data_IF_867511272239
#
_entry.id   IF_867511272239
#
_cell.length_a   1.000
_cell.length_b   1.000
_cell.length_c   1.000
_cell.angle_alpha   90.00
_cell.angle_beta   90.00
_cell.angle_gamma   90.00
#
_symmetry.space_group_name_H-M   'P 1'
#
loop_
_entity.id
_entity.type
_entity.pdbx_description
1 polymer ?
#
# COMPACT_ATOMS: atom_id res chain seq x y z
N UNK A 1 -17.73 1.99 -20.63
CA UNK A 1 -19.24 1.95 -21.58
C UNK A 1 -19.55 0.64 -20.55
N UNK A 2 -20.66 0.21 -20.01
CA UNK A 2 -21.45 -0.88 -20.02
C UNK A 2 -22.38 -1.87 -20.61
N UNK A 3 -22.11 -3.01 -21.10
CA UNK A 3 -23.18 -2.82 -22.41
C UNK A 3 -24.24 -3.99 -21.69
N UNK A 4 -24.45 -4.37 -20.65
CA UNK A 4 -25.55 -4.95 -19.46
C UNK A 4 -25.46 -4.86 -17.80
N UNK A 5 -26.37 -4.68 -17.33
CA UNK A 5 -26.41 -4.35 -15.92
C UNK A 5 -27.62 -5.95 -15.86
N UNK A 6 -27.25 -6.66 -14.76
CA UNK A 6 -27.67 -8.05 -13.86
C UNK A 6 -27.66 -7.79 -12.67
N UNK A 7 -28.84 -8.48 -12.15
CA UNK A 7 -28.77 -8.22 -10.63
C UNK A 7 -28.34 -9.83 -9.96
N UNK A 8 -28.27 -11.07 -10.63
CA UNK A 8 -27.83 -12.02 -10.36
C UNK A 8 -27.09 -12.88 -11.49
N UNK A 9 -26.33 -14.04 -11.05
CA UNK A 9 -26.28 -15.10 -12.04
C UNK A 9 -26.69 -15.28 -13.42
N UNK A 10 -28.12 -15.57 -12.52
CA UNK A 10 -29.22 -16.09 -13.56
C UNK A 10 -29.88 -15.22 -14.25
N UNK A 11 -30.34 -13.68 -13.58
CA UNK A 11 -30.56 -12.88 -14.66
C UNK A 11 -29.23 -12.50 -15.38
N UNK A 12 -28.11 -13.02 -15.38
CA UNK A 12 -26.86 -12.54 -15.96
C UNK A 12 -26.98 -13.79 -17.35
N UNK A 13 -27.29 -15.19 -17.14
CA UNK A 13 -27.30 -15.74 -17.95
C UNK A 13 -28.97 -15.87 -19.13
N UNK A 14 -29.62 -15.37 -18.43
CA UNK A 14 -30.88 -15.12 -18.83
C UNK A 14 -30.42 -13.70 -20.28
N UNK A 15 -29.93 -13.01 -19.59
CA UNK A 15 -29.49 -11.17 -20.49
C UNK A 15 -28.58 -12.01 -21.96
N UNK A 16 -27.50 -12.69 -21.22
CA UNK A 16 -26.17 -13.10 -22.09
C UNK A 16 -26.59 -14.27 -23.08
N UNK A 17 -28.00 -15.41 -22.88
CA UNK A 17 -28.13 -15.88 -23.78
C UNK A 17 -28.49 -15.76 -25.41
N UNK A 18 -27.98 -16.54 -25.93
CA UNK A 18 -28.24 -15.76 -27.79
C UNK A 18 -27.39 -15.03 -28.31
N UNK A 19 -27.04 -13.48 -27.16
CA UNK A 19 -25.92 -13.21 -27.59
C UNK A 19 -25.00 -13.29 -28.98
N UNK A 20 -24.48 -12.56 -29.49
CA UNK A 20 -23.38 -12.83 -30.96
C UNK A 20 -22.17 -11.83 -30.21
N UNK A 21 -21.19 -12.40 -30.27
CA UNK A 21 -20.10 -12.18 -29.65
C UNK A 21 -18.90 -11.89 -30.76
N UNK A 22 -18.02 -10.78 -30.60
CA UNK A 22 -16.93 -10.43 -31.67
C UNK A 22 -15.78 -10.52 -30.93
N UNK A 23 -15.07 -11.70 -30.84
CA UNK A 23 -13.31 -11.89 -29.91
C UNK A 23 -12.56 -12.52 -30.94
N UNK A 24 -11.10 -11.73 -30.84
CA UNK A 24 -10.12 -11.50 -32.07
C UNK A 24 -10.44 -12.39 -33.53
N UNK A 25 -11.57 -11.42 -33.83
CA UNK A 25 -11.76 -11.27 -35.44
C UNK A 25 -12.70 -13.03 -35.47
N UNK A 26 -13.30 -13.27 -34.85
CA UNK A 26 -13.82 -14.38 -34.61
C UNK A 26 -15.56 -14.42 -33.79
N UNK A 27 -16.67 -14.69 -34.39
CA UNK A 27 -17.91 -14.63 -34.39
C UNK A 27 -18.38 -15.75 -33.12
N UNK A 28 -18.74 -15.34 -32.25
CA UNK A 28 -19.10 -16.57 -30.97
C UNK A 28 -21.04 -16.31 -30.99
N UNK A 29 -21.92 -17.53 -30.91
CA UNK A 29 -22.80 -17.49 -30.09
C UNK A 29 -22.61 -17.27 -28.81
N UNK A 30 -23.17 -16.74 -27.82
CA UNK A 30 -23.37 -17.29 -26.28
C UNK A 30 -24.52 -18.30 -26.31
N UNK A 31 -24.21 -19.35 -25.98
CA UNK A 31 -25.71 -20.52 -25.54
C UNK A 31 -25.21 -20.47 -24.01
N UNK A 32 -26.05 -19.65 -23.04
CA UNK A 32 -25.65 -19.54 -21.49
C UNK A 32 -26.67 -20.89 -20.93
N UNK A 33 -28.23 -21.15 -21.69
CA UNK A 33 -28.75 -21.96 -21.47
C UNK A 33 -28.15 -23.25 -20.78
N UNK A 34 -27.13 -23.79 -21.73
CA UNK A 34 -26.89 -25.35 -21.37
C UNK A 34 -25.55 -25.09 -20.92
N UNK A 35 -25.03 -23.71 -20.67
CA UNK A 35 -23.64 -23.54 -19.69
C UNK A 35 -24.22 -24.12 -17.80
N UNK A 36 -23.45 -25.21 -17.27
CA UNK A 36 -23.15 -24.74 -16.20
C UNK A 36 -22.27 -24.04 -15.36
N UNK A 37 -22.82 -23.37 -14.23
CA UNK A 37 -22.32 -22.84 -13.01
C UNK A 37 -21.32 -22.91 -12.32
N UNK A 38 -19.70 -23.16 -12.52
CA UNK A 38 -18.78 -23.61 -11.91
C UNK A 38 -18.24 -22.31 -10.87
N UNK A 39 -18.21 -22.51 -9.61
CA UNK A 39 -17.97 -20.96 -8.85
C UNK A 39 -16.49 -21.70 -8.50
N UNK A 40 -15.12 -20.95 -8.83
CA UNK A 40 -13.84 -21.07 -8.52
C UNK A 40 -13.40 -20.10 -7.28
N UNK A 41 -13.77 -20.90 -5.95
CA UNK A 41 -13.25 -20.90 -4.84
C UNK A 41 -11.98 -19.95 -4.74
N UNK A 42 -11.36 -18.69 -4.37
CA UNK A 42 -9.88 -18.46 -3.96
C UNK A 42 -9.39 -19.61 -2.94
N UNK A 43 -7.91 -20.14 -3.67
CA UNK A 43 -7.21 -21.04 -2.31
C UNK A 43 -6.71 -20.12 -1.48
N UNK A 44 -6.32 -20.51 -0.58
CA UNK A 44 -5.59 -20.06 0.75
C UNK A 44 -4.79 -18.51 0.58
N UNK A 45 -3.87 -18.94 -0.23
CA UNK A 45 -2.96 -18.16 -0.71
C UNK A 45 -3.36 -17.15 -1.47
N UNK A 46 -4.09 -17.24 -2.11
CA UNK A 46 -5.03 -16.54 -3.37
C UNK A 46 -6.13 -15.24 -2.59
N UNK A 47 -6.28 -15.95 -1.26
CA UNK A 47 -6.95 -15.02 -0.54
C UNK A 47 -6.39 -14.41 0.49
N UNK A 48 -4.75 -15.11 0.54
CA UNK A 48 -3.75 -14.02 1.80
C UNK A 48 -3.63 -12.73 0.66
N UNK A 49 -3.02 -13.24 -0.13
CA UNK A 49 -2.78 -12.14 -1.34
C UNK A 49 -3.66 -10.76 -1.08
N UNK A 50 -4.62 -11.53 -1.84
CA UNK A 50 -5.67 -10.35 -1.83
C UNK A 50 -6.17 -9.41 -1.06
N UNK A 51 -6.21 -9.94 0.67
CA UNK A 51 -6.04 -9.17 1.70
C UNK A 51 -5.04 -8.16 1.24
N UNK A 52 -3.37 -8.68 1.44
CA UNK A 52 -2.55 -7.55 1.60
C UNK A 52 -2.56 -6.57 0.73
N UNK A 53 -3.04 -7.00 -0.57
CA UNK A 53 -3.84 -5.47 -1.70
C UNK A 53 -4.70 -4.76 -1.17
N UNK A 54 -5.59 -4.48 -0.28
CA UNK A 54 -5.88 -3.77 0.34
C UNK A 54 -5.08 -2.64 0.21
N UNK A 55 -4.91 -1.21 -0.33
CA UNK A 55 -4.32 -0.06 0.35
C UNK A 55 -3.38 0.63 1.27
N UNK A 56 -4.80 0.13 2.40
CA UNK A 56 -4.20 0.17 3.50
C UNK A 56 -3.59 -0.58 4.51
N UNK A 57 -3.86 -1.30 4.01
CA UNK A 57 -3.05 -3.22 4.38
C UNK A 57 -1.32 -2.84 3.94
N UNK A 58 -1.50 -2.91 1.87
CA UNK A 58 0.16 -2.31 1.97
C UNK A 58 0.53 -1.40 2.28
N UNK A 59 0.10 0.00 2.71
CA UNK A 59 1.05 0.90 2.92
C UNK A 59 0.96 0.56 4.65
N UNK A 60 0.75 0.11 5.56
CA UNK A 60 0.94 -0.55 6.80
C UNK A 60 2.12 -1.42 6.53
N UNK A 61 2.09 -2.46 5.39
CA UNK A 61 3.21 -3.31 5.69
C UNK A 61 4.52 -2.33 4.76
N UNK A 62 4.20 -1.50 3.92
CA UNK A 62 6.07 -0.34 4.08
C UNK A 62 6.24 -0.12 4.80
N UNK A 63 5.52 1.12 5.88
CA UNK A 63 5.77 1.77 6.91
C UNK A 63 6.42 0.77 7.81
N UNK A 64 5.89 -0.60 8.06
CA UNK A 64 6.50 -1.04 9.29
C UNK A 64 7.56 -1.83 8.70
N UNK A 65 7.78 -2.18 7.39
CA UNK A 65 8.86 -2.80 6.54
C UNK A 65 10.07 -1.92 6.97
N UNK A 66 9.91 -0.63 6.48
CA UNK A 66 11.01 0.37 6.47
C UNK A 66 11.33 0.57 7.76
N UNK A 67 10.45 0.58 8.66
CA UNK A 67 10.93 1.10 10.82
C UNK A 67 11.50 -0.33 10.89
N UNK A 68 11.19 -1.28 10.61
CA UNK A 68 12.23 -2.69 10.85
C UNK A 68 13.31 -2.31 10.32
N UNK A 69 13.62 -2.37 9.47
CA UNK A 69 14.93 -2.05 9.11
C UNK A 69 15.69 -0.63 8.93
N UNK A 70 15.08 0.31 9.62
CA UNK A 70 15.64 0.85 10.04
C UNK A 70 16.28 0.70 11.70
N UNK A 71 15.33 0.18 12.42
CA UNK A 71 15.19 -0.50 13.65
C UNK A 71 16.94 -1.06 13.76
N UNK A 72 16.93 -2.20 13.31
CA UNK A 72 17.82 -3.32 13.12
C UNK A 72 19.25 -2.22 12.71
N UNK A 73 19.49 -0.91 11.98
CA UNK A 73 20.84 -0.50 11.67
C UNK A 73 21.04 0.64 12.95
N UNK A 74 19.93 1.02 13.77
CA UNK A 74 19.97 1.81 14.91
C UNK A 74 20.48 0.88 15.89
N UNK A 75 19.98 -0.09 16.37
CA UNK A 75 20.41 -1.43 17.31
C UNK A 75 20.79 -2.88 16.29
N UNK A 76 22.36 -2.78 15.87
CA UNK A 76 22.20 -4.23 15.87
C UNK A 76 22.55 -5.03 16.01
N UNK A 77 21.40 -6.16 16.47
CA UNK A 77 21.18 -6.93 16.79
C UNK A 77 20.94 -8.46 16.30
N UNK A 78 20.58 -9.52 16.51
CA UNK A 78 20.16 -11.26 15.87
C UNK A 78 19.82 -10.92 14.18
N UNK A 79 19.53 -9.18 13.56
CA UNK A 79 19.10 -9.35 12.21
C UNK A 79 17.75 -9.77 12.48
N UNK A 80 16.65 -10.25 13.42
CA UNK A 80 15.06 -10.96 13.16
C UNK A 80 14.77 -9.31 12.89
N UNK A 81 14.95 -8.10 13.31
CA UNK A 81 14.08 -6.76 12.78
C UNK A 81 13.67 -6.57 11.82
N UNK A 82 15.09 -6.89 11.29
CA UNK A 82 15.21 -6.65 9.41
C UNK A 82 15.12 -7.29 8.77
N UNK A 83 14.65 -8.84 9.34
CA UNK A 83 14.51 -9.69 8.27
C UNK A 83 13.14 -9.64 8.19
N UNK A 84 12.18 -9.22 8.96
CA UNK A 84 11.04 -9.27 9.51
C UNK A 84 10.38 -7.81 8.37
N UNK A 85 11.19 -6.85 8.87
CA UNK A 85 10.96 -5.32 7.82
C UNK A 85 11.45 -5.81 6.46
N UNK A 86 12.23 -6.72 6.12
CA UNK A 86 11.96 -6.99 4.53
C UNK A 86 11.12 -8.13 3.84
N UNK A 87 10.85 -8.40 5.11
CA UNK A 87 9.45 -9.41 4.40
C UNK A 87 8.46 -8.85 4.55
N UNK A 88 7.98 -7.57 4.90
CA UNK A 88 6.89 -6.48 5.31
C UNK A 88 7.43 -5.79 3.94
N UNK A 89 8.21 -5.53 3.81
CA UNK A 89 8.61 -4.43 2.63
C UNK A 89 8.05 -5.54 1.18
N UNK A 90 8.36 -6.75 1.00
CA UNK A 90 8.42 -7.75 -0.13
C UNK A 90 7.20 -7.76 -0.37
N UNK A 91 6.13 -7.71 0.78
CA UNK A 91 4.70 -7.99 0.99
C UNK A 91 4.04 -6.72 0.17
N UNK A 92 5.11 -5.64 0.76
CA UNK A 92 3.97 -4.31 0.80
C UNK A 92 4.25 -3.75 -1.01
N UNK A 93 5.20 -4.29 -1.66
CA UNK A 93 5.94 -4.38 -3.21
C UNK A 93 4.91 -5.18 -3.91
N UNK A 94 4.88 -6.61 -3.60
CA UNK A 94 3.94 -7.18 -3.93
C UNK A 94 2.66 -6.62 -3.95
N UNK A 95 1.60 -6.30 -2.96
CA UNK A 95 0.70 -5.17 -3.20
C UNK A 95 0.42 -4.16 -4.49
N UNK A 96 1.74 -2.66 -4.11
CA UNK A 96 1.92 -1.68 -4.88
C UNK A 96 2.23 -2.75 -6.19
N UNK A 97 2.80 -3.63 -7.12
CA UNK A 97 2.52 -3.83 -8.39
C UNK A 97 1.31 -4.13 -8.90
N UNK A 98 0.25 -4.39 -7.87
CA UNK A 98 -1.33 -4.91 -8.23
C UNK A 98 -1.83 -3.10 -8.48
N UNK A 99 -1.86 -2.76 -7.34
CA UNK A 99 -2.51 -1.28 -7.18
C UNK A 99 -1.98 -0.28 -8.15
N UNK A 100 -2.64 0.83 -8.51
CA UNK A 100 -2.15 1.97 -9.21
C UNK A 100 -1.52 2.56 -8.73
N UNK A 101 0.10 2.57 -8.19
CA UNK A 101 0.85 3.72 -7.52
C UNK A 101 1.66 4.49 -8.10
N UNK A 102 1.51 5.59 -7.65
CA UNK A 102 2.08 7.07 -7.88
C UNK A 102 3.67 6.83 -7.70
N UNK A 103 4.93 6.92 -8.37
CA UNK A 103 5.76 6.97 -8.54
C UNK A 103 6.47 8.23 -7.52
N UNK A 104 5.81 9.41 -8.11
CA UNK A 104 6.16 10.55 -6.80
C UNK A 104 5.83 10.54 -6.07
N UNK A 105 4.10 9.96 -5.46
CA UNK A 105 3.99 9.91 -4.20
C UNK A 105 4.88 8.75 -3.40
N UNK A 106 5.41 7.40 -4.07
CA UNK A 106 5.87 6.85 -3.28
C UNK A 106 7.51 7.72 -3.07
N UNK A 107 8.40 8.10 -4.02
CA UNK A 107 9.65 8.51 -3.75
C UNK A 107 9.39 9.79 -3.04
N UNK A 108 8.22 10.78 -2.44
CA UNK A 108 8.00 11.60 -1.46
C UNK A 108 8.34 10.62 0.02
N UNK A 109 7.33 9.60 -0.26
CA UNK A 109 7.78 8.48 1.11
C UNK A 109 9.11 8.27 1.76
N UNK A 110 9.44 7.75 0.18
CA UNK A 110 11.56 7.67 0.95
C UNK A 110 11.73 9.12 1.12
N UNK A 111 11.70 9.98 0.54
CA UNK A 111 12.52 11.20 0.67
C UNK A 111 12.18 11.59 2.22
N UNK A 112 10.93 11.70 2.95
CA UNK A 112 10.68 11.47 4.32
C UNK A 112 11.76 10.98 5.16
N UNK A 113 11.72 9.56 4.90
CA UNK A 113 12.70 8.39 5.52
C UNK A 113 13.93 9.00 5.44
N UNK A 114 14.24 9.23 3.94
CA UNK A 114 16.25 9.91 3.93
C UNK A 114 15.71 10.80 5.00
N UNK A 115 15.25 11.94 4.99
CA UNK A 115 15.42 12.59 5.96
C UNK A 115 15.26 13.29 6.77
N UNK A 116 14.49 12.46 7.78
CA UNK A 116 14.17 11.42 9.12
C UNK A 116 15.65 11.36 9.33
N UNK A 117 16.47 10.29 8.86
CA UNK A 117 17.65 9.77 9.15
C UNK A 117 19.00 10.36 9.04
N UNK A 118 18.49 12.05 8.42
CA UNK A 118 19.58 12.81 8.45
C UNK A 118 19.37 13.80 9.33
N UNK A 119 17.90 13.81 9.74
CA UNK A 119 18.00 14.78 10.90
C UNK A 119 18.33 14.31 12.07
N UNK A 120 18.15 12.71 12.54
CA UNK A 120 19.13 12.22 13.57
C UNK A 120 20.60 12.34 13.46
N UNK A 121 20.87 11.45 12.59
CA UNK A 121 22.60 11.54 12.24
C UNK A 121 22.99 13.23 11.72
N UNK A 122 22.44 13.87 11.68
CA UNK A 122 23.34 15.04 11.48
C UNK A 122 22.85 15.86 13.18
N UNK A 123 22.15 16.04 14.01
CA UNK A 123 21.28 16.03 15.29
C UNK A 123 20.99 17.48 14.60
N UNK A 124 20.03 17.53 13.90
CA UNK A 124 19.69 18.96 13.17
C UNK A 124 18.24 19.71 14.17
N UNK A 125 18.00 19.02 15.39
CA UNK A 125 17.41 19.34 16.50
C UNK A 125 16.03 19.63 15.52
N UNK A 126 15.49 18.62 14.58
CA UNK A 126 13.68 18.44 14.14
C UNK A 126 13.70 19.46 12.94
N UNK A 127 14.86 20.10 12.20
CA UNK A 127 14.79 20.92 10.80
C UNK A 127 14.22 20.13 9.51
N UNK A 128 14.96 19.05 9.44
CA UNK A 128 14.73 18.05 8.62
C UNK A 128 13.19 17.20 8.83
N UNK A 129 13.50 16.92 9.88
CA UNK A 129 11.82 16.19 10.37
C UNK A 129 10.65 16.82 10.01
N UNK A 130 10.62 18.07 9.89
CA UNK A 130 9.57 19.12 9.86
C UNK A 130 8.90 18.73 8.49
N UNK A 131 10.11 18.70 7.46
CA UNK A 131 9.82 18.57 5.85
C UNK A 131 10.15 17.34 5.09
N UNK A 132 10.35 16.19 6.31
CA UNK A 132 10.41 14.78 6.39
C UNK A 132 8.58 14.46 6.25
N UNK A 133 8.14 14.67 7.52
CA UNK A 133 6.82 15.16 7.93
C UNK A 133 6.04 15.67 6.86
N UNK A 134 5.88 16.64 5.88
CA UNK A 134 5.43 16.75 5.05
C UNK A 134 5.38 16.16 3.74
N UNK A 135 6.58 15.68 3.49
CA UNK A 135 6.86 15.04 2.63
C UNK A 135 6.11 13.34 2.71
N UNK A 136 5.87 13.13 3.57
CA UNK A 136 5.18 11.69 4.35
C UNK A 136 4.08 11.96 4.13
N UNK A 137 3.23 13.63 4.46
CA UNK A 137 2.13 13.02 4.42
C UNK A 137 1.51 13.35 3.12
N UNK A 138 2.20 14.60 1.59
CA UNK A 138 1.85 14.74 0.70
C UNK A 138 1.86 13.25 -0.18
N UNK A 139 3.16 12.52 0.23
CA UNK A 139 3.45 11.56 -0.63
C UNK A 139 2.25 10.30 -0.11
N UNK A 140 1.81 10.35 1.06
CA UNK A 140 1.15 8.99 1.56
C UNK A 140 -0.57 9.20 1.01
N UNK A 141 -0.72 11.02 0.48
CA UNK A 141 -1.83 11.11 -0.17
C UNK A 141 -1.77 10.57 -1.80
N UNK A 142 -0.62 11.20 -2.34
CA UNK A 142 -0.30 10.62 -3.62
C UNK A 142 -0.30 9.17 -4.20
N UNK A 143 -0.23 8.38 -3.03
CA UNK A 143 0.55 7.37 -3.27
C UNK A 143 0.09 6.20 -4.12
N UNK A 144 -1.67 6.12 -3.80
CA UNK A 144 -2.46 5.52 -5.20
C UNK A 144 -3.20 6.53 -5.61
N UNK A 145 -3.09 6.57 -7.13
CA UNK A 145 -3.65 7.11 -8.26
C UNK A 145 -4.92 6.44 -8.74
N UNK A 146 -5.95 6.67 -8.16
CA UNK A 146 -7.45 6.13 -8.28
C UNK A 146 -8.14 7.51 -8.46
N UNK A 147 -9.31 7.10 -8.74
CA UNK A 147 -10.40 7.85 -8.89
C UNK A 147 -11.76 7.12 -8.06
N UNK A 148 -11.48 5.73 -7.83
CA UNK A 148 -12.33 4.59 -7.12
C UNK A 148 -12.03 4.95 -5.52
N UNK A 149 -13.14 5.25 -4.69
CA UNK A 149 -12.84 6.29 -3.29
C UNK A 149 -12.51 4.63 -2.54
N UNK A 150 -12.51 3.40 -2.91
CA UNK A 150 -12.38 2.02 -1.96
C UNK A 150 -10.85 1.88 -1.88
N UNK A 151 -10.27 2.08 -3.21
CA UNK A 151 -8.94 1.93 -3.64
C UNK A 151 -7.56 3.15 -2.78
N UNK A 152 -8.60 4.36 -2.01
CA UNK A 152 -7.70 5.00 -1.97
C UNK A 152 -7.37 4.71 -0.71
N UNK A 153 -5.88 5.33 0.07
CA UNK A 153 -5.55 5.06 1.48
C UNK A 153 -6.63 5.80 2.29
N UNK A 154 -6.97 5.25 3.23
CA UNK A 154 -7.63 6.17 4.60
C UNK A 154 -7.02 7.24 5.00
N UNK A 155 -7.86 8.54 4.66
CA UNK A 155 -7.14 9.67 5.26
C UNK A 155 -6.58 9.53 6.99
N UNK A 156 -7.79 9.02 7.85
CA UNK A 156 -7.39 8.64 9.14
C UNK A 156 -6.32 7.84 9.18
N UNK A 157 -5.54 7.20 8.54
CA UNK A 157 -4.23 6.01 8.46
C UNK A 157 -3.42 6.67 8.14
N UNK A 158 -3.62 7.68 6.87
CA UNK A 158 -2.62 8.62 6.90
C UNK A 158 -2.15 10.15 7.92
N UNK A 159 -2.83 10.52 8.44
CA UNK A 159 -2.95 11.12 9.68
C UNK A 159 -2.65 10.78 10.53
N UNK A 160 -2.99 9.00 11.38
CA UNK A 160 -2.52 8.12 12.35
C UNK A 160 -0.95 7.88 12.28
N UNK A 161 -0.66 7.71 10.82
CA UNK A 161 0.82 7.48 10.94
C UNK A 161 1.91 8.32 10.80
N UNK A 162 0.99 9.60 10.13
CA UNK A 162 2.04 10.91 10.25
C UNK A 162 2.20 11.49 11.66
N UNK A 163 1.01 11.20 12.60
CA UNK A 163 0.99 11.86 14.12
C UNK A 163 2.00 10.77 15.06
N UNK A 164 2.09 9.60 14.50
CA UNK A 164 2.98 8.48 15.47
C UNK A 164 4.61 9.19 14.90
N UNK A 165 4.63 8.88 13.69
CA UNK A 165 5.67 9.20 13.17
C UNK A 165 6.06 10.74 13.61
N UNK A 166 5.50 11.51 13.49
CA UNK A 166 6.01 12.88 14.39
C UNK A 166 6.37 12.78 15.81
N UNK A 167 5.45 12.28 16.85
CA UNK A 167 5.67 12.15 18.10
C UNK A 167 6.72 11.08 18.57
N UNK A 168 7.22 10.28 17.28
CA UNK A 168 8.14 9.06 17.89
C UNK A 168 9.61 10.20 17.22
N UNK A 169 9.88 11.03 16.19
CA UNK A 169 10.97 12.16 16.72
C UNK A 169 11.22 12.98 17.52
N UNK A 170 10.04 13.60 17.60
CA UNK A 170 10.21 14.67 18.91
C UNK A 170 10.80 13.74 19.90
N UNK A 171 10.62 12.87 20.56
CA UNK A 171 11.06 11.73 21.41
C UNK A 171 12.61 11.56 21.30
N UNK A 172 12.84 11.17 20.20
CA UNK A 172 14.27 10.67 19.55
C UNK A 172 15.08 12.22 19.44
N UNK A 173 14.63 12.89 19.08
CA UNK A 173 15.54 14.28 18.62
C UNK A 173 15.74 15.12 20.40
N UNK A 174 14.63 14.97 21.03
CA UNK A 174 15.15 15.29 22.77
C UNK A 174 16.23 14.61 23.04
N UNK A 175 15.79 13.51 23.14
CA UNK A 175 17.29 12.07 23.57
C UNK A 175 18.31 12.57 23.02
N UNK A 176 18.68 12.30 21.98
CA UNK A 176 19.97 13.01 21.10
C UNK A 176 20.23 14.40 21.57
N UNK A 177 19.41 15.63 21.67
CA UNK A 177 19.95 16.60 21.80
C UNK A 177 20.36 16.86 23.63
N UNK A 178 19.46 15.66 23.92
CA UNK A 178 20.21 15.76 25.92
C UNK A 178 21.61 15.19 25.82
N UNK A 179 22.05 14.11 25.06
CA UNK A 179 23.40 13.59 25.39
C UNK A 179 24.63 14.25 24.74
N UNK A 180 24.21 15.12 23.60
CA UNK A 180 24.97 16.14 23.31
C UNK A 180 25.49 17.14 24.20
N UNK A 181 24.96 17.53 25.07
CA UNK A 181 25.22 18.67 25.68
C UNK A 181 25.88 18.29 27.70
N UNK A 182 25.91 17.06 27.52
CA UNK A 182 26.25 16.71 28.69
C UNK A 182 27.58 15.74 29.10
#
# INVERSE_FOLDING_TARGET
>A
VIDLTASNIEDLLEKIDGRVIEKSGKTFLINAKIAGTEKIEMSFISRFLHIIVNPNIAYILFIIGIFGIIYEFSQPGLGISGAIGVLFLILGFYAFSILPINYAGLALIILAIILFILDIVLGLGGMLSIAGVASLLIGSFLLVDTDAPYLKIATSLIISASVIVSGFLIIVIRAVYKESFT
#
